data_IF_991889150062
#
_entry.id   IF_991889150062
#
_cell.length_a   1.000
_cell.length_b   1.000
_cell.length_c   1.000
_cell.angle_alpha   90.00
_cell.angle_beta   90.00
_cell.angle_gamma   90.00
#
_symmetry.space_group_name_H-M   'P 1'
#
loop_
_entity.id
_entity.type
_entity.pdbx_description
1 polymer ?
#
# COMPACT_ATOMS: atom_id res chain seq x y z
N UNK A 1 20.60 -16.83 15.68
CA UNK A 1 19.71 -17.08 14.99
C UNK A 1 18.54 -15.96 15.05
N UNK A 2 18.46 -15.49 13.95
CA UNK A 2 17.34 -14.28 13.75
C UNK A 2 16.26 -14.91 13.39
N UNK A 3 15.50 -15.85 14.91
CA UNK A 3 14.24 -16.73 14.11
C UNK A 3 13.14 -15.65 13.97
N UNK A 4 12.90 -14.45 14.72
CA UNK A 4 11.94 -13.28 14.52
C UNK A 4 11.59 -12.82 13.33
N UNK A 5 12.61 -12.13 12.73
CA UNK A 5 12.56 -11.44 11.55
C UNK A 5 12.46 -12.24 10.47
N UNK A 6 13.39 -13.66 9.82
CA UNK A 6 12.78 -14.37 9.36
C UNK A 6 11.31 -15.26 9.55
N UNK A 7 10.42 -15.09 10.37
CA UNK A 7 9.55 -15.88 10.44
C UNK A 7 8.53 -14.77 9.93
N UNK A 8 8.70 -13.67 10.05
CA UNK A 8 7.73 -11.98 10.21
C UNK A 8 8.04 -11.91 7.96
N UNK A 9 9.07 -12.14 7.94
CA UNK A 9 9.70 -12.04 6.28
C UNK A 9 8.53 -13.56 5.74
N UNK A 10 8.94 -14.38 6.27
CA UNK A 10 7.87 -15.48 5.54
C UNK A 10 6.35 -15.33 5.63
N UNK A 11 5.82 -14.77 6.58
CA UNK A 11 4.45 -14.74 6.53
C UNK A 11 4.59 -13.60 5.56
N UNK A 12 4.94 -12.44 5.29
CA UNK A 12 4.54 -11.29 4.87
C UNK A 12 4.65 -11.82 3.17
N UNK A 13 5.66 -12.68 2.59
CA UNK A 13 6.00 -13.21 1.65
C UNK A 13 4.52 -14.35 1.12
N UNK A 14 4.32 -14.81 2.12
CA UNK A 14 3.30 -16.23 2.11
C UNK A 14 1.81 -15.40 1.27
N UNK A 15 2.19 -13.94 2.00
CA UNK A 15 0.52 -13.09 2.20
C UNK A 15 0.54 -12.76 0.36
N UNK A 16 1.56 -12.33 0.03
CA UNK A 16 1.80 -11.47 -1.16
C UNK A 16 1.62 -13.14 -2.36
N UNK A 17 1.97 -13.86 -1.94
CA UNK A 17 1.62 -15.24 -3.24
C UNK A 17 0.12 -15.18 -2.97
N UNK A 18 -0.73 -15.50 -1.61
CA UNK A 18 -1.94 -15.38 -1.30
C UNK A 18 -3.19 -14.71 -2.27
N UNK A 19 -2.45 -12.67 -2.16
CA UNK A 19 -2.88 -11.88 -3.00
C UNK A 19 -2.65 -12.46 -4.78
N UNK A 20 -1.58 -12.81 -4.79
CA UNK A 20 -1.62 -13.17 -5.90
C UNK A 20 -2.53 -14.40 -6.62
N UNK A 21 -2.89 -15.58 -6.00
CA UNK A 21 -3.70 -16.55 -6.30
C UNK A 21 -5.35 -15.88 -6.04
N UNK A 22 -5.57 -15.36 -5.47
CA UNK A 22 -6.88 -14.63 -5.45
C UNK A 22 -7.64 -15.44 -4.93
N UNK A 23 -9.01 -15.97 -5.86
CA UNK A 23 -9.98 -16.92 -5.89
C UNK A 23 -9.41 -18.28 -6.23
N UNK A 24 -8.16 -18.59 -6.60
CA UNK A 24 -7.29 -19.98 -7.13
C UNK A 24 -7.66 -20.73 -6.29
N UNK A 25 -7.65 -22.51 -6.37
CA UNK A 25 -7.11 -23.38 -5.43
C UNK A 25 -6.08 -22.95 -5.17
N UNK A 26 -5.25 -23.77 -4.39
CA UNK A 26 -4.22 -24.06 -4.62
C UNK A 26 -3.24 -25.08 -5.53
N UNK A 27 -4.58 -26.03 -6.33
CA UNK A 27 -4.13 -26.63 -7.09
C UNK A 27 -3.93 -26.00 -8.38
N UNK A 28 -5.00 -25.38 -8.54
CA UNK A 28 -4.86 -24.44 -9.63
C UNK A 28 -3.87 -23.66 -10.07
N UNK A 29 -3.54 -22.87 -8.68
CA UNK A 29 -2.22 -21.87 -8.95
C UNK A 29 -1.32 -22.43 -8.95
N UNK A 30 -1.07 -23.39 -8.60
CA UNK A 30 0.31 -24.43 -8.47
C UNK A 30 0.26 -24.77 -10.00
N UNK A 31 -0.82 -25.24 -10.88
CA UNK A 31 -0.90 -25.66 -12.49
C UNK A 31 -0.36 -24.37 -13.22
N UNK A 32 -0.94 -23.08 -13.01
CA UNK A 32 -0.18 -22.03 -13.31
C UNK A 32 1.32 -21.55 -13.66
N UNK A 33 1.70 -22.07 -12.64
CA UNK A 33 3.34 -22.16 -12.53
C UNK A 33 3.81 -23.53 -12.73
N UNK A 34 3.26 -24.49 -13.67
CA UNK A 34 3.53 -25.80 -14.21
C UNK A 34 4.30 -26.54 -13.03
N UNK A 35 3.56 -26.99 -12.28
CA UNK A 35 3.48 -27.47 -11.03
C UNK A 35 5.01 -27.52 -10.78
N UNK A 36 5.75 -26.38 -10.81
CA UNK A 36 6.97 -25.99 -10.01
C UNK A 36 7.05 -26.42 -8.38
N UNK A 37 5.96 -26.31 -8.03
CA UNK A 37 6.14 -26.73 -6.18
C UNK A 37 4.94 -27.61 -6.00
N UNK A 38 4.40 -28.13 -4.97
CA UNK A 38 3.13 -28.89 -4.60
C UNK A 38 2.02 -28.01 -3.65
N UNK A 39 0.62 -28.18 -4.03
CA UNK A 39 -0.40 -27.72 -2.99
C UNK A 39 0.01 -27.02 -2.09
N UNK A 40 0.70 -28.46 -1.08
CA UNK A 40 1.08 -28.61 0.09
C UNK A 40 2.28 -27.77 0.51
N UNK A 41 3.33 -27.36 -0.37
CA UNK A 41 4.11 -26.11 -0.29
C UNK A 41 3.72 -24.90 -0.33
N UNK A 42 2.89 -25.15 -0.87
CA UNK A 42 2.23 -23.43 -1.44
C UNK A 42 1.69 -22.99 0.03
N UNK A 43 1.02 -23.96 0.34
CA UNK A 43 0.49 -23.77 1.76
C UNK A 43 1.05 -23.62 2.92
N UNK A 44 2.40 -24.21 2.96
CA UNK A 44 3.33 -24.15 3.98
C UNK A 44 3.96 -22.57 3.94
N UNK A 45 3.99 -22.30 2.71
CA UNK A 45 4.63 -20.86 2.04
C UNK A 45 3.51 -19.70 2.40
N UNK A 46 2.24 -19.89 2.17
CA UNK A 46 1.15 -19.12 2.31
C UNK A 46 0.74 -18.95 3.79
N UNK A 47 1.02 -19.66 4.61
CA UNK A 47 0.71 -19.85 6.57
C UNK A 47 2.17 -19.36 7.08
N UNK A 48 3.11 -19.11 6.01
CA UNK A 48 4.23 -18.17 6.72
C UNK A 48 5.07 -19.29 7.97
N UNK A 49 4.90 -20.99 7.33
CA UNK A 49 5.30 -21.89 8.22
C UNK A 49 6.86 -22.37 7.31
N UNK A 50 7.02 -21.60 6.27
CA UNK A 50 8.27 -21.65 5.48
C UNK A 50 8.56 -20.28 4.32
N UNK A 51 9.83 -20.20 4.25
CA UNK A 51 9.52 -18.96 3.81
C UNK A 51 10.00 -19.53 2.13
N UNK A 52 9.02 -18.99 1.37
CA UNK A 52 9.39 -19.19 -0.29
C UNK A 52 10.73 -19.29 -1.00
N UNK A 53 11.64 -20.26 -1.59
CA UNK A 53 13.02 -20.08 -2.09
C UNK A 53 12.48 -18.93 -3.22
N UNK A 54 13.63 -18.30 -3.58
CA UNK A 54 13.93 -17.25 -4.67
C UNK A 54 13.90 -18.28 -5.96
N UNK A 55 14.11 -19.15 -6.36
CA UNK A 55 13.50 -20.32 -7.25
C UNK A 55 11.78 -19.83 -7.46
N UNK A 56 11.07 -19.78 -6.47
CA UNK A 56 9.77 -20.10 -6.57
C UNK A 56 9.27 -18.56 -6.83
N UNK A 57 10.13 -17.86 -6.21
CA UNK A 57 9.45 -15.88 -5.91
C UNK A 57 10.20 -15.73 -7.99
N UNK A 58 11.08 -16.14 -8.52
CA UNK A 58 11.59 -16.12 -9.98
C UNK A 58 10.27 -16.11 -11.02
N UNK A 59 9.83 -17.89 -10.52
CA UNK A 59 9.22 -18.13 -11.58
C UNK A 59 7.40 -17.81 -11.11
N UNK A 60 7.08 -17.00 -10.12
CA UNK A 60 5.70 -16.72 -10.10
C UNK A 60 5.95 -15.54 -10.48
N UNK A 61 7.39 -14.62 -10.51
CA UNK A 61 7.63 -13.19 -11.23
C UNK A 61 7.42 -12.83 -12.54
N UNK A 62 8.04 -13.98 -13.24
CA UNK A 62 7.83 -14.66 -14.78
C UNK A 62 6.08 -14.59 -14.83
N UNK A 63 5.39 -15.72 -13.92
CA UNK A 63 4.20 -15.92 -14.59
C UNK A 63 3.18 -14.64 -14.33
N UNK A 64 3.33 -13.71 -13.81
CA UNK A 64 2.50 -13.16 -13.15
C UNK A 64 3.06 -11.49 -13.15
N UNK A 65 3.91 -11.72 -13.78
CA UNK A 65 4.69 -10.05 -14.56
C UNK A 65 4.98 -8.92 -13.48
N UNK A 66 5.49 -9.60 -12.05
CA UNK A 66 5.94 -8.63 -10.51
C UNK A 66 6.97 -8.88 -10.73
N UNK A 67 7.91 -7.47 -10.44
CA UNK A 67 9.36 -7.77 -10.15
C UNK A 67 9.41 -8.79 -8.96
N UNK A 68 10.56 -9.67 -8.62
CA UNK A 68 11.18 -10.17 -7.22
C UNK A 68 11.13 -9.21 -6.33
N UNK A 69 11.26 -8.44 -5.98
CA UNK A 69 11.43 -7.06 -4.92
C UNK A 69 9.75 -6.98 -4.51
N UNK A 70 8.81 -7.09 -5.23
CA UNK A 70 7.69 -6.96 -4.87
C UNK A 70 7.28 -8.04 -3.82
N UNK A 71 7.92 -9.10 -3.98
CA UNK A 71 7.48 -10.03 -2.99
C UNK A 71 8.07 -9.46 -1.31
N UNK A 72 9.31 -8.71 -1.28
CA UNK A 72 9.85 -8.70 -0.05
C UNK A 72 9.20 -7.42 0.36
N UNK A 73 8.09 -6.63 -0.02
CA UNK A 73 8.01 -5.63 -0.21
C UNK A 73 6.53 -5.12 0.94
N UNK A 74 6.92 -5.30 1.98
CA UNK A 74 5.72 -4.66 2.85
C UNK A 74 4.43 -3.74 2.53
N UNK A 75 3.17 -4.40 2.80
CA UNK A 75 2.24 -3.57 2.60
C UNK A 75 2.00 -1.84 2.02
N UNK A 76 2.68 -1.68 3.34
CA UNK A 76 2.68 -0.23 3.19
C UNK A 76 3.33 0.30 1.89
N UNK A 77 3.72 0.12 1.00
CA UNK A 77 4.27 0.74 -0.23
C UNK A 77 3.06 0.85 -1.32
N UNK A 78 1.97 -0.18 -1.18
CA UNK A 78 0.75 -0.34 -1.99
C UNK A 78 0.08 0.95 -1.52
N UNK A 79 0.01 0.63 0.03
CA UNK A 79 -0.96 2.18 0.59
C UNK A 79 0.00 3.40 0.31
N UNK A 80 1.28 3.85 -0.10
CA UNK A 80 2.19 4.67 0.46
C UNK A 80 2.36 4.90 -1.23
N UNK A 81 2.24 4.18 -2.32
CA UNK A 81 2.67 4.51 -3.73
C UNK A 81 0.88 5.27 -4.14
N UNK A 82 -0.82 4.79 -3.74
CA UNK A 82 -1.85 5.45 -3.61
C UNK A 82 -1.59 6.51 -2.77
N UNK A 83 -1.56 7.16 -1.45
CA UNK A 83 -0.87 8.01 -0.89
C UNK A 83 -0.23 8.79 -1.48
N UNK A 84 0.90 9.04 -1.99
CA UNK A 84 1.69 9.22 -2.81
C UNK A 84 1.18 9.87 -4.02
N UNK A 85 0.06 8.89 -4.72
CA UNK A 85 -0.38 9.23 -5.96
C UNK A 85 -1.48 10.48 -5.42
N UNK A 86 -2.06 10.22 -4.52
CA UNK A 86 -3.10 10.95 -3.72
C UNK A 86 -2.79 12.43 -3.53
N UNK A 87 -1.55 12.80 -2.92
CA UNK A 87 -0.77 13.85 -2.51
C UNK A 87 -0.48 14.39 -3.38
N UNK A 88 0.32 13.47 -5.14
CA UNK A 88 0.64 14.39 -6.01
C UNK A 88 -0.72 15.56 -6.46
N UNK A 89 -1.89 14.69 -7.00
CA UNK A 89 -3.06 15.11 -7.15
C UNK A 89 -3.69 16.52 -6.38
N UNK A 90 -3.56 16.04 -5.17
CA UNK A 90 -4.30 17.50 -4.35
C UNK A 90 -3.23 18.86 -4.63
N UNK A 91 -1.64 17.93 -4.55
CA UNK A 91 -0.90 19.39 -4.40
C UNK A 91 -0.88 19.88 -5.94
N UNK A 92 -1.31 19.09 -7.26
CA UNK A 92 -1.59 19.71 -8.56
C UNK A 92 -2.79 20.18 -8.36
N UNK A 93 -3.49 19.93 -7.95
CA UNK A 93 -5.03 21.10 -7.37
C UNK A 93 -4.72 22.13 -6.90
N UNK A 94 -4.03 22.47 -5.95
CA UNK A 94 -3.44 23.46 -5.20
C UNK A 94 -2.74 24.10 -5.26
N UNK A 95 -1.89 24.07 -6.21
CA UNK A 95 0.09 24.54 -6.88
C UNK A 95 -0.52 26.15 -7.19
N UNK A 96 -1.48 26.53 -7.63
CA UNK A 96 -1.42 27.71 -7.73
C UNK A 96 -1.94 28.99 -6.44
N UNK A 97 -1.77 28.00 -5.53
CA UNK A 97 -2.27 28.85 -4.25
C UNK A 97 -1.35 28.53 -3.12
N UNK A 98 -0.27 29.03 -3.17
CA UNK A 98 1.20 28.69 -1.90
C UNK A 98 0.65 28.79 -0.34
N UNK A 99 -0.34 29.48 -0.03
CA UNK A 99 -0.92 29.47 1.01
C UNK A 99 -1.78 28.13 1.38
N UNK A 100 -2.15 27.07 0.65
CA UNK A 100 -3.24 25.96 0.71
C UNK A 100 -1.98 24.87 0.29
N UNK A 101 -0.67 25.08 -0.19
CA UNK A 101 0.34 24.35 -0.17
C UNK A 101 1.03 24.11 0.62
N UNK A 102 1.23 25.00 1.70
CA UNK A 102 1.96 25.02 3.04
C UNK A 102 0.93 24.27 3.81
N UNK A 103 -0.44 24.87 4.08
CA UNK A 103 -0.83 24.34 5.14
C UNK A 103 -1.23 22.66 4.85
N UNK A 104 -1.26 21.91 3.09
CA UNK A 104 -1.45 20.77 2.77
C UNK A 104 -0.67 20.09 3.23
N UNK A 105 1.02 20.23 3.14
CA UNK A 105 2.24 20.09 3.56
C UNK A 105 2.34 19.72 5.28
N UNK A 106 2.04 20.62 6.11
CA UNK A 106 1.88 20.41 7.59
C UNK A 106 1.13 19.54 7.43
N UNK A 107 -0.50 19.48 6.73
CA UNK A 107 -1.55 18.16 7.38
C UNK A 107 -0.77 16.98 7.11
N UNK A 108 -0.12 16.92 5.75
CA UNK A 108 0.30 15.58 5.34
C UNK A 108 1.58 14.56 5.95
N UNK A 109 2.07 15.12 7.00
CA UNK A 109 2.79 14.92 7.79
C UNK A 109 2.50 14.34 8.83
N UNK A 110 0.87 14.96 9.46
CA UNK A 110 0.39 13.73 10.40
C UNK A 110 -0.63 12.47 10.08
N UNK A 111 -0.29 11.88 10.46
CA UNK A 111 -0.61 10.20 9.81
C UNK A 111 -2.33 9.94 10.06
N UNK A 112 -2.70 10.58 11.01
CA UNK A 112 -3.95 10.18 11.24
C UNK A 112 -5.06 10.79 10.00
N UNK A 113 -4.14 11.89 9.48
CA UNK A 113 -5.18 12.53 8.41
C UNK A 113 -4.75 11.78 7.06
N UNK A 114 -4.05 10.68 7.32
CA UNK A 114 -3.17 10.28 5.79
C UNK A 114 -4.93 9.08 4.96
N UNK A 115 -5.72 8.96 6.33
CA UNK A 115 -6.71 8.23 5.56
C UNK A 115 -7.86 8.97 4.85
N UNK A 116 -8.03 10.35 5.22
CA UNK A 116 -8.76 11.13 4.30
C UNK A 116 -8.13 11.59 2.92
N UNK A 117 -7.08 11.55 2.54
CA UNK A 117 -6.12 11.81 1.30
C UNK A 117 -6.90 10.77 0.75
N UNK A 118 -6.97 9.19 1.18
CA UNK A 118 -7.18 8.31 0.69
C UNK A 118 -9.25 8.60 -0.03
N UNK A 119 -10.06 8.98 0.48
CA UNK A 119 -11.58 9.52 -0.05
C UNK A 119 -11.40 10.22 -1.04
N UNK A 120 -10.42 11.16 -0.85
CA UNK A 120 -10.48 12.83 -1.68
C UNK A 120 -9.61 12.26 -2.90
N UNK A 121 -9.02 11.55 -3.11
CA UNK A 121 -8.48 11.06 -4.44
C UNK A 121 -9.46 11.24 -5.71
N UNK A 122 -11.01 10.51 -5.47
CA UNK A 122 -11.77 10.45 -6.48
C UNK A 122 -12.62 11.56 -7.18
N UNK A 123 -12.42 12.75 -5.64
CA UNK A 123 -13.03 14.35 -6.02
C UNK A 123 -12.34 14.77 -7.35
N UNK A 124 -13.34 15.81 -7.56
CA UNK A 124 -12.27 17.16 -8.87
C UNK A 124 -12.16 18.07 -7.83
N UNK A 125 -10.25 18.79 -8.68
CA UNK A 125 -9.89 19.65 -7.78
C UNK A 125 -10.46 20.56 -7.21
N UNK A 126 -11.45 21.19 -7.97
CA UNK A 126 -12.20 22.29 -7.20
C UNK A 126 -13.00 21.98 -5.69
N UNK A 127 -13.61 20.27 -5.69
CA UNK A 127 -13.97 19.82 -4.65
C UNK A 127 -12.72 19.69 -3.81
N UNK A 128 -11.60 19.53 -4.43
CA UNK A 128 -10.09 19.11 -3.34
C UNK A 128 -9.75 20.71 -2.46
N UNK A 129 -9.97 21.59 -3.45
CA UNK A 129 -9.94 23.01 -3.16
C UNK A 129 -11.12 23.59 -2.06
N UNK A 130 -12.10 23.19 -2.12
CA UNK A 130 -12.79 23.86 -0.99
C UNK A 130 -12.96 22.97 0.13
N UNK A 131 -12.35 21.84 0.09
CA UNK A 131 -12.21 20.86 1.51
C UNK A 131 -11.52 20.99 2.04
N UNK A 132 -9.79 21.40 1.42
CA UNK A 132 -8.68 22.05 2.45
C UNK A 132 -9.42 23.84 2.60
N UNK A 133 -10.26 24.43 2.32
CA UNK A 133 -10.88 25.92 2.79
C UNK A 133 -11.37 25.39 3.64
N UNK A 134 -12.30 24.39 3.76
CA UNK A 134 -12.87 24.45 5.14
C UNK A 134 -12.27 23.70 6.33
N UNK A 135 -11.05 22.95 6.22
CA UNK A 135 -10.56 22.80 7.15
C UNK A 135 -9.25 23.57 7.50
N UNK A 136 -8.94 24.49 6.69
CA UNK A 136 -8.23 25.91 6.92
C UNK A 136 -9.77 26.70 7.79
N UNK A 137 -10.37 27.07 7.81
CA UNK A 137 -11.29 27.88 8.75
C UNK A 137 -11.64 27.09 9.39
N UNK A 138 -11.31 25.83 10.28
CA UNK A 138 -11.73 25.49 10.78
C UNK A 138 -10.88 25.15 12.16
N UNK A 139 -9.32 25.14 11.75
CA UNK A 139 -7.66 25.43 12.41
C UNK A 139 -7.97 26.60 12.79
N UNK A 140 -7.90 27.93 11.73
CA UNK A 140 -8.10 29.22 11.97
C UNK A 140 -9.10 29.27 13.44
N UNK A 141 -10.75 28.68 13.49
CA UNK A 141 -11.49 29.25 14.53
C UNK A 141 -10.29 28.45 16.03
N UNK A 142 -10.08 26.89 15.81
CA UNK A 142 -9.62 26.33 17.11
C UNK A 142 -8.38 27.55 17.58
N UNK A 143 -7.42 27.70 16.63
CA UNK A 143 -6.07 29.07 17.28
C UNK A 143 -7.04 30.15 17.77
N UNK A 144 -8.03 30.45 17.50
CA UNK A 144 -8.75 31.89 18.05
C UNK A 144 -9.39 31.75 19.31
N UNK A 145 -9.88 30.28 19.58
CA UNK A 145 -10.52 29.64 20.91
C UNK A 145 -9.55 28.63 21.32
N UNK A 146 -8.63 28.51 22.00
CA UNK A 146 -8.12 27.42 22.38
C UNK A 146 -8.57 27.28 23.48
N UNK A 147 -9.75 25.65 23.10
CA UNK A 147 -10.06 25.39 24.49
C UNK A 147 -9.01 24.65 25.50
#
# INVERSE_FOLDING_TARGET
>A
MNTGEDQVLAKRIGERIRELRGKLSREEFVETIDKFITPQSLYRIESGLRKASDKVLSKISEKYNKPISWFYNSGSDLESLQSEISRLKILEAIQNDPSLVEFFEKLSQRSDLKIMFKQVKDLSPESIKRLIRIIRAIEDEEDENPT
#
